data_IF_861875598783
#
_entry.id   IF_861875598783
#
_cell.length_a   1.000
_cell.length_b   1.000
_cell.length_c   1.000
_cell.angle_alpha   90.00
_cell.angle_beta   90.00
_cell.angle_gamma   90.00
#
_symmetry.space_group_name_H-M   'P 1'
#
loop_
_entity.id
_entity.type
_entity.pdbx_description
1 polymer ?
#
# COMPACT_ATOMS: atom_id res chain seq x y z
N UNK A 1 -15.57 -11.86 21.33
CA UNK A 1 -15.97 -11.62 19.89
C UNK A 1 -15.70 -11.27 19.18
N UNK A 2 -14.36 -10.44 18.75
CA UNK A 2 -13.54 -10.12 17.93
C UNK A 2 -13.09 -11.84 16.98
N UNK A 3 -12.66 -13.04 17.62
CA UNK A 3 -12.57 -14.00 17.43
C UNK A 3 -13.75 -14.83 16.39
N UNK A 4 -14.62 -14.18 16.72
CA UNK A 4 -15.96 -15.01 15.65
C UNK A 4 -16.03 -14.45 14.53
N UNK A 5 -15.27 -13.27 14.61
CA UNK A 5 -15.33 -12.68 13.01
C UNK A 5 -13.90 -12.95 12.52
N UNK A 6 -12.90 -12.51 12.96
CA UNK A 6 -11.40 -12.93 12.25
C UNK A 6 -11.52 -14.51 11.98
N UNK A 7 -12.05 -15.78 12.60
CA UNK A 7 -11.53 -16.69 12.56
C UNK A 7 -12.51 -17.37 11.18
N UNK A 8 -13.44 -17.19 10.65
CA UNK A 8 -14.02 -17.61 9.33
C UNK A 8 -12.98 -16.96 8.01
N UNK A 9 -12.70 -15.54 7.99
CA UNK A 9 -11.59 -15.29 7.32
C UNK A 9 -10.26 -15.70 7.49
N UNK A 10 -9.23 -15.98 8.59
CA UNK A 10 -8.63 -16.43 9.11
C UNK A 10 -8.48 -17.68 8.41
N UNK A 11 -9.91 -18.91 8.52
CA UNK A 11 -9.84 -20.18 8.15
C UNK A 11 -10.00 -20.26 6.95
N UNK A 12 -10.49 -19.61 5.82
CA UNK A 12 -10.22 -19.23 4.58
C UNK A 12 -8.98 -18.90 3.84
N UNK A 13 -8.40 -17.91 4.57
CA UNK A 13 -6.53 -17.60 4.11
C UNK A 13 -6.00 -19.33 4.23
N UNK A 14 -6.19 -19.74 5.60
CA UNK A 14 -5.25 -21.01 5.74
C UNK A 14 -5.96 -21.86 4.69
N UNK A 15 -6.97 -22.29 4.12
CA UNK A 15 -7.61 -22.89 2.97
C UNK A 15 -6.72 -22.60 2.13
N UNK A 16 -6.76 -21.07 1.65
CA UNK A 16 -5.96 -20.77 0.30
C UNK A 16 -4.58 -21.11 0.49
N UNK A 17 -4.07 -20.71 1.58
CA UNK A 17 -2.39 -20.74 1.59
C UNK A 17 -2.27 -22.35 1.26
N UNK A 18 -3.15 -23.21 2.05
CA UNK A 18 -2.86 -24.90 1.75
C UNK A 18 -3.04 -25.10 0.37
N UNK A 19 -3.93 -24.49 -0.26
CA UNK A 19 -4.59 -24.88 -1.86
C UNK A 19 -2.87 -24.02 -2.54
N UNK A 20 -2.73 -23.42 -2.59
CA UNK A 20 -1.22 -22.45 -2.76
C UNK A 20 -0.06 -23.46 -2.48
N UNK A 21 -0.46 -24.06 -1.34
CA UNK A 21 1.11 -24.68 -0.60
C UNK A 21 2.22 -23.85 -0.48
N UNK A 22 1.95 -22.50 0.31
CA UNK A 22 2.43 -21.53 0.20
C UNK A 22 2.54 -21.20 1.68
N UNK A 23 2.00 -21.68 2.54
CA UNK A 23 1.95 -21.63 4.12
C UNK A 23 2.79 -22.75 4.77
N UNK A 24 3.48 -22.37 5.95
CA UNK A 24 4.23 -23.25 6.93
C UNK A 24 3.00 -23.95 7.39
N UNK A 25 1.72 -23.37 8.46
CA UNK A 25 0.82 -23.84 8.58
C UNK A 25 -0.93 -24.01 8.20
N UNK A 26 -1.16 -25.25 8.51
CA UNK A 26 -2.68 -25.78 7.75
C UNK A 26 -3.72 -25.79 9.18
N UNK A 27 -5.32 -25.40 8.77
CA UNK A 27 -5.57 -25.51 9.60
C UNK A 27 -6.70 -26.93 9.45
N UNK A 28 -6.62 -27.35 10.85
CA UNK A 28 -6.99 -28.90 11.24
C UNK A 28 -8.62 -28.61 11.80
N UNK A 29 -9.37 -28.91 10.89
CA UNK A 29 -11.03 -28.82 10.25
C UNK A 29 -11.64 -29.88 11.28
N UNK A 30 -10.95 -30.65 11.68
CA UNK A 30 -11.29 -31.74 13.26
C UNK A 30 -11.34 -31.52 14.59
N UNK A 31 -9.76 -30.69 14.83
CA UNK A 31 -9.64 -30.07 15.54
C UNK A 31 -9.96 -28.49 16.17
N UNK A 32 -10.15 -27.75 15.41
CA UNK A 32 -10.58 -26.39 15.08
C UNK A 32 -9.33 -25.63 15.74
N UNK A 33 -8.16 -26.24 15.03
CA UNK A 33 -6.81 -25.27 15.22
C UNK A 33 -6.00 -25.37 14.33
N UNK A 34 -4.81 -24.35 14.61
CA UNK A 34 -4.07 -24.45 13.75
C UNK A 34 -2.72 -25.82 13.84
N UNK A 35 -2.08 -26.31 12.34
CA UNK A 35 -1.06 -27.55 13.23
C UNK A 35 -0.21 -27.00 12.08
N UNK A 36 0.84 -26.96 12.15
CA UNK A 36 2.03 -27.43 11.19
C UNK A 36 1.22 -28.08 9.84
N UNK A 37 1.96 -27.31 8.73
CA UNK A 37 1.39 -27.97 7.62
C UNK A 37 2.42 -29.23 7.16
N UNK A 38 1.92 -30.01 6.37
CA UNK A 38 2.78 -31.04 5.81
C UNK A 38 4.52 -30.83 5.49
N UNK A 39 5.50 -31.86 5.93
CA UNK A 39 6.41 -31.90 5.04
C UNK A 39 6.56 -31.33 3.83
N UNK A 40 6.10 -32.02 3.04
CA UNK A 40 6.04 -32.03 1.55
C UNK A 40 5.56 -30.44 0.64
N UNK A 41 4.33 -29.64 1.85
CA UNK A 41 3.62 -28.03 2.04
C UNK A 41 5.10 -27.45 2.11
N UNK A 42 5.94 -27.73 3.51
CA UNK A 42 6.68 -26.88 4.22
C UNK A 42 7.91 -26.72 2.92
N UNK A 43 7.83 -27.79 2.38
CA UNK A 43 9.57 -28.31 1.04
C UNK A 43 8.72 -27.67 -0.42
N UNK A 44 7.62 -27.35 -0.42
CA UNK A 44 7.26 -26.08 -1.63
C UNK A 44 7.21 -25.02 -1.59
N UNK A 45 7.18 -24.37 0.00
CA UNK A 45 7.39 -22.75 0.54
C UNK A 45 8.52 -22.57 0.15
N UNK A 46 9.18 -23.57 0.48
CA UNK A 46 10.88 -23.24 0.73
C UNK A 46 11.11 -23.10 -0.71
N UNK A 47 10.96 -23.85 -1.66
CA UNK A 47 11.32 -23.52 -2.68
C UNK A 47 10.87 -22.52 -3.75
N UNK A 48 9.72 -22.08 -3.42
CA UNK A 48 8.62 -21.01 -3.92
C UNK A 48 9.89 -19.39 -3.48
N UNK A 49 10.15 -19.67 -1.77
CA UNK A 49 10.80 -18.52 -1.03
C UNK A 49 11.94 -18.06 -1.58
N UNK A 50 12.51 -19.55 -1.83
CA UNK A 50 14.20 -19.26 -2.54
C UNK A 50 14.09 -18.81 -3.91
N UNK A 51 12.72 -19.10 -4.92
CA UNK A 51 12.55 -18.61 -5.85
C UNK A 51 12.76 -16.92 -6.15
N UNK A 52 11.52 -16.75 -5.04
CA UNK A 52 11.03 -15.22 -5.26
C UNK A 52 12.42 -14.66 -4.44
N UNK A 53 13.68 -15.09 -3.57
CA UNK A 53 14.68 -14.55 -3.49
C UNK A 53 15.82 -14.43 -4.65
N UNK A 54 15.70 -15.42 -5.26
CA UNK A 54 16.46 -15.31 -6.66
C UNK A 54 16.08 -14.68 -7.30
N UNK A 55 14.78 -14.30 -7.70
CA UNK A 55 13.95 -13.08 -8.70
C UNK A 55 14.32 -11.72 -8.30
N UNK A 56 14.27 -11.64 -7.12
CA UNK A 56 14.89 -10.51 -6.52
C UNK A 56 16.22 -10.38 -6.52
N UNK A 57 17.08 -11.14 -6.57
CA UNK A 57 18.52 -10.88 -6.51
C UNK A 57 18.64 -10.70 -8.11
N UNK A 58 18.13 -11.77 -9.04
CA UNK A 58 18.13 -11.09 -10.45
C UNK A 58 17.71 -9.83 -11.04
N UNK A 59 16.43 -9.58 -10.09
CA UNK A 59 16.11 -8.58 -11.15
C UNK A 59 16.83 -7.16 -10.36
N UNK A 60 17.42 -7.05 -9.03
CA UNK A 60 18.34 -5.94 -8.51
C UNK A 60 19.73 -5.76 -9.76
N UNK A 61 20.31 -6.83 -9.68
CA UNK A 61 21.47 -7.55 -11.03
C UNK A 61 20.82 -6.81 -11.90
N UNK A 62 19.85 -6.93 -12.54
CA UNK A 62 19.49 -6.68 -14.30
C UNK A 62 19.34 -5.16 -14.08
N UNK A 63 18.64 -4.35 -13.04
CA UNK A 63 18.52 -3.36 -12.86
C UNK A 63 19.87 -2.55 -12.79
N UNK A 64 21.11 -3.17 -12.01
CA UNK A 64 22.15 -2.40 -11.86
C UNK A 64 23.42 -2.48 -13.16
N UNK A 65 22.64 -3.72 -14.04
CA UNK A 65 23.44 -4.03 -15.41
C UNK A 65 23.14 -2.94 -16.35
N UNK A 66 21.91 -2.33 -16.19
CA UNK A 66 21.13 -1.76 -17.36
C UNK A 66 21.95 -0.23 -17.53
N UNK A 67 21.90 0.07 -18.92
CA UNK A 67 22.29 1.01 -19.16
C UNK A 67 20.95 2.34 -19.61
N UNK A 68 19.95 1.58 -19.25
CA UNK A 68 18.73 2.90 -18.79
C UNK A 68 19.00 4.33 -17.91
N UNK A 69 18.23 5.35 -18.57
CA UNK A 69 18.36 6.70 -17.60
C UNK A 69 18.02 6.18 -16.50
N UNK A 70 18.73 7.02 -15.60
CA UNK A 70 18.00 7.20 -13.65
C UNK A 70 16.80 7.37 -13.97
N UNK A 71 16.14 7.90 -13.87
CA UNK A 71 14.48 7.97 -13.90
C UNK A 71 13.60 7.05 -13.94
N UNK A 72 14.02 6.45 -14.60
CA UNK A 72 13.19 4.91 -15.27
C UNK A 72 13.83 4.25 -14.08
N UNK A 73 14.94 4.09 -13.97
CA UNK A 73 15.33 2.99 -12.54
C UNK A 73 15.11 3.22 -10.88
N UNK A 74 14.78 4.62 -11.16
CA UNK A 74 14.11 4.82 -9.53
C UNK A 74 12.73 4.17 -9.39
N UNK A 75 12.25 4.12 -10.45
CA UNK A 75 10.61 3.56 -10.13
C UNK A 75 10.96 1.56 -10.34
N UNK A 76 11.88 0.96 -11.00
CA UNK A 76 11.97 0.26 -10.95
C UNK A 76 12.55 -0.63 -9.58
N UNK A 77 13.96 0.21 -8.97
CA UNK A 77 14.25 0.04 -7.73
C UNK A 77 13.29 0.34 -6.25
N UNK A 78 12.52 1.26 -6.44
CA UNK A 78 11.34 1.35 -5.43
C UNK A 78 10.68 0.16 -5.78
N UNK A 79 9.71 -0.25 -6.69
CA UNK A 79 8.94 -1.37 -6.83
C UNK A 79 10.01 -2.81 -6.27
N UNK A 80 11.01 -2.88 -6.75
CA UNK A 80 12.37 -3.76 -6.18
C UNK A 80 12.36 -4.00 -4.50
N UNK A 81 12.49 -3.12 -4.10
CA UNK A 81 12.42 -2.93 -2.88
C UNK A 81 11.39 -2.95 -1.95
N UNK A 82 10.33 -2.71 -2.16
CA UNK A 82 8.81 -3.40 -1.79
C UNK A 82 8.72 -4.66 -1.91
N UNK A 83 8.96 -5.29 -3.13
CA UNK A 83 8.71 -6.96 -3.24
C UNK A 83 10.00 -7.02 -2.73
N UNK A 84 10.85 -7.05 -2.01
CA UNK A 84 12.04 -7.50 -1.88
C UNK A 84 11.87 -7.70 -0.42
N UNK A 85 11.02 -6.50 0.67
CA UNK A 85 10.67 -6.10 1.77
C UNK A 85 9.88 -7.02 2.12
N UNK A 86 8.91 -7.15 1.27
CA UNK A 86 7.61 -8.04 1.42
C UNK A 86 8.24 -9.70 1.41
N UNK A 87 8.66 -10.14 0.52
CA UNK A 87 9.65 -11.32 0.49
C UNK A 87 10.51 -11.45 1.80
N UNK A 88 11.34 -10.49 2.39
CA UNK A 88 12.33 -10.37 3.43
C UNK A 88 11.04 -10.32 4.67
N UNK A 89 9.70 -10.18 5.06
CA UNK A 89 9.35 -10.36 6.05
C UNK A 89 8.25 -11.71 6.38
N UNK A 90 8.17 -12.12 4.76
CA UNK A 90 7.39 -13.44 4.74
C UNK A 90 8.55 -14.24 4.79
N UNK A 91 9.04 -14.04 4.68
CA UNK A 91 10.25 -15.40 5.07
C UNK A 91 10.64 -16.55 5.96
N UNK A 92 9.42 -16.76 6.35
CA UNK A 92 9.37 -18.10 7.59
C UNK A 92 9.81 -19.41 7.03
N UNK A 93 11.34 -19.79 7.30
CA UNK A 93 11.74 -20.90 6.81
C UNK A 93 11.55 -22.03 7.58
N UNK A 94 10.73 -21.55 8.89
CA UNK A 94 10.83 -22.88 9.81
C UNK A 94 9.38 -22.10 10.33
N UNK A 95 8.38 -23.11 10.76
CA UNK A 95 6.78 -23.27 11.09
C UNK A 95 7.12 -22.81 12.79
N UNK A 96 7.26 -21.82 13.37
CA UNK A 96 7.62 -21.63 14.70
C UNK A 96 6.37 -22.15 15.71
N UNK A 97 6.45 -23.09 16.76
CA UNK A 97 5.77 -23.94 17.28
C UNK A 97 5.09 -22.98 18.01
N UNK A 98 6.18 -21.67 18.61
CA UNK A 98 5.42 -20.70 19.51
C UNK A 98 4.00 -19.67 18.87
N UNK A 99 4.55 -19.69 17.60
CA UNK A 99 3.40 -18.64 16.51
C UNK A 99 1.93 -19.28 16.88
N UNK A 100 1.95 -20.93 16.56
CA UNK A 100 1.38 -21.92 16.20
C UNK A 100 0.21 -21.91 17.64
N UNK A 101 0.91 -21.92 18.68
CA UNK A 101 0.43 -21.79 20.19
C UNK A 101 -0.22 -20.65 20.17
N UNK A 102 0.69 -19.68 20.06
CA UNK A 102 -0.40 -17.95 20.30
C UNK A 102 -1.12 -18.09 19.52
N UNK A 103 -1.47 -18.43 18.12
CA UNK A 103 -2.88 -18.63 17.58
C UNK A 103 -3.87 -19.36 18.08
N UNK A 104 -3.35 -20.45 18.17
CA UNK A 104 -4.13 -21.69 19.33
C UNK A 104 -4.92 -21.09 19.99
N UNK A 105 -3.64 -20.26 20.95
CA UNK A 105 -4.21 -19.01 22.42
C UNK A 105 -5.43 -18.33 22.04
N UNK A 106 -5.19 -17.41 20.67
CA UNK A 106 -5.89 -16.73 20.32
C UNK A 106 -7.32 -17.08 20.00
N UNK A 107 -7.29 -18.59 19.49
CA UNK A 107 -8.54 -19.13 19.05
C UNK A 107 -9.35 -19.81 19.76
N UNK A 108 -8.86 -20.14 20.75
CA UNK A 108 -9.64 -20.65 22.08
C UNK A 108 -10.67 -20.09 22.44
N UNK A 109 -12.07 -20.82 21.82
CA UNK A 109 -13.42 -20.21 22.14
C UNK A 109 -13.62 -19.95 23.63
N UNK A 110 -13.48 -18.92 23.85
CA UNK A 110 -14.09 -17.95 25.20
C UNK A 110 -15.00 -19.07 25.59
N UNK A 111 -15.17 -20.47 26.48
CA UNK A 111 -16.44 -20.70 27.06
C UNK A 111 -16.50 -20.72 28.31
N UNK A 112 -16.80 -19.49 28.28
CA UNK A 112 -17.35 -17.84 29.74
C UNK A 112 -18.53 -18.28 29.38
N UNK A 113 -19.05 -19.52 30.04
CA UNK A 113 -20.65 -19.34 30.74
C UNK A 113 -21.09 -18.17 31.53
N UNK A 114 -22.66 -17.79 31.55
CA UNK A 114 -23.01 -16.72 32.25
C UNK A 114 -23.12 -15.70 31.43
N UNK A 115 -24.71 -15.76 31.36
CA UNK A 115 -25.54 -14.57 30.32
C UNK A 115 -25.59 -13.33 31.46
N UNK A 116 -24.80 -12.20 31.36
CA UNK A 116 -24.89 -11.25 31.64
C UNK A 116 -24.22 -9.98 30.75
N UNK A 117 -25.44 -9.50 30.19
CA UNK A 117 -25.42 -8.92 29.12
C UNK A 117 -25.08 -7.37 29.05
N UNK A 118 -23.95 -6.91 29.13
CA UNK A 118 -23.49 -5.59 29.17
C UNK A 118 -24.45 -4.54 28.09
N UNK A 119 -25.14 -3.72 28.71
CA UNK A 119 -26.35 -3.25 27.65
C UNK A 119 -25.70 -1.79 26.87
N UNK A 120 -24.34 -1.91 27.20
CA UNK A 120 -23.76 -0.81 25.93
C UNK A 120 -23.21 -0.66 24.78
N UNK A 121 -23.71 -2.36 24.57
CA UNK A 121 -22.93 -2.61 23.12
C UNK A 121 -23.83 -2.13 22.16
N UNK A 122 -24.00 -0.71 21.50
CA UNK A 122 -24.53 -0.79 19.85
C UNK A 122 -23.69 -0.28 19.34
N UNK A 123 -22.78 0.54 19.27
CA UNK A 123 -21.64 0.93 18.50
C UNK A 123 -20.75 -0.19 17.98
N UNK A 124 -20.88 -1.29 18.83
CA UNK A 124 -20.03 -2.61 18.35
C UNK A 124 -19.78 -3.14 17.15
N UNK A 125 -21.76 -3.25 16.94
CA UNK A 125 -21.70 -3.97 16.15
C UNK A 125 -21.17 -3.35 14.39
N UNK A 126 -21.83 -2.26 14.48
CA UNK A 126 -21.63 -1.61 13.13
C UNK A 126 -20.30 -1.76 12.81
N UNK A 127 -19.35 -1.60 13.73
CA UNK A 127 -17.72 -1.44 13.89
C UNK A 127 -16.81 -2.99 12.95
N UNK A 128 -18.01 -4.12 13.87
CA UNK A 128 -17.32 -5.31 13.57
C UNK A 128 -18.04 -5.59 12.14
N UNK A 129 -19.35 -5.19 11.47
CA UNK A 129 -19.46 -5.23 10.46
C UNK A 129 -18.62 -4.90 9.37
N UNK A 130 -18.30 -3.59 9.50
CA UNK A 130 -17.13 -2.63 8.82
C UNK A 130 -16.15 -3.76 8.56
N UNK A 131 -15.38 -3.90 10.04
CA UNK A 131 -14.24 -5.12 9.60
C UNK A 131 -14.88 -6.07 8.41
N UNK A 132 -15.45 -6.88 8.80
CA UNK A 132 -16.09 -7.75 8.51
C UNK A 132 -16.41 -7.53 6.19
N UNK A 133 -17.12 -6.72 6.18
CA UNK A 133 -17.05 -6.17 4.85
C UNK A 133 -15.43 -5.96 4.44
N UNK A 134 -14.62 -4.91 5.04
CA UNK A 134 -13.19 -4.45 4.89
C UNK A 134 -12.25 -6.23 4.56
N UNK A 135 -12.35 -6.88 5.47
CA UNK A 135 -11.69 -8.46 5.05
C UNK A 135 -12.41 -8.92 4.10
N UNK A 136 -13.63 -9.19 3.95
CA UNK A 136 -14.51 -9.53 2.75
C UNK A 136 -14.09 -9.06 1.19
N UNK A 137 -13.49 -7.68 1.10
CA UNK A 137 -13.32 -7.00 -0.21
C UNK A 137 -12.29 -6.93 -0.41
N UNK A 138 -11.18 -7.26 0.83
CA UNK A 138 -9.52 -7.40 1.11
C UNK A 138 -8.78 -8.81 0.03
N UNK A 139 -9.41 -9.26 0.88
CA UNK A 139 -9.81 -11.03 0.40
C UNK A 139 -10.55 -11.14 -1.43
N UNK A 140 -11.82 -10.38 -1.09
CA UNK A 140 -11.97 -10.65 -3.22
C UNK A 140 -10.87 -9.56 -4.08
N UNK A 141 -10.25 -8.55 -3.81
CA UNK A 141 -9.89 -7.86 -4.41
C UNK A 141 -8.03 -8.41 -4.58
N UNK A 142 -7.96 -9.04 -3.69
CA UNK A 142 -6.37 -9.25 -3.39
C UNK A 142 -5.82 -10.56 -3.92
N UNK A 143 -7.21 -11.65 -3.66
CA UNK A 143 -7.06 -13.10 -3.67
C UNK A 143 -7.47 -13.48 -5.21
N UNK A 144 -9.08 -12.75 -5.41
CA UNK A 144 -9.60 -13.66 -6.43
C UNK A 144 -9.02 -12.48 -7.73
N UNK A 145 -8.96 -11.58 -7.55
CA UNK A 145 -9.38 -10.21 -8.96
C UNK A 145 -7.21 -9.80 -9.48
N UNK A 146 -6.85 -9.60 -7.73
CA UNK A 146 -5.42 -9.29 -8.39
C UNK A 146 -4.90 -10.22 -8.96
N UNK A 147 -4.86 -11.79 -9.00
CA UNK A 147 -3.77 -12.92 -9.52
C UNK A 147 -4.04 -12.82 -11.61
N UNK A 148 -5.29 -12.96 -11.79
CA UNK A 148 -5.78 -13.10 -13.12
C UNK A 148 -5.38 -11.83 -13.64
N UNK A 149 -5.61 -10.48 -13.04
CA UNK A 149 -5.58 -9.38 -13.89
C UNK A 149 -3.67 -9.20 -13.98
N UNK A 150 -3.09 -9.97 -13.22
CA UNK A 150 -1.75 -9.57 -13.39
C UNK A 150 -1.40 -10.56 -13.92
N UNK A 151 -1.48 -11.75 -14.56
CA UNK A 151 -1.70 -12.43 -15.31
C UNK A 151 -1.68 -12.03 -16.59
N UNK A 152 -3.16 -11.16 -16.90
CA UNK A 152 -3.17 -11.02 -17.95
C UNK A 152 -2.60 -9.72 -18.86
N UNK A 153 -1.84 -8.85 -17.60
CA UNK A 153 -1.03 -7.57 -17.58
C UNK A 153 0.48 -8.83 -18.20
N UNK A 154 0.83 -10.07 -17.56
CA UNK A 154 2.12 -10.57 -17.80
C UNK A 154 1.80 -10.67 -19.74
N UNK A 155 0.92 -11.40 -19.50
CA UNK A 155 0.43 -11.91 -21.36
C UNK A 155 0.32 -10.78 -22.20
N UNK A 156 -0.16 -9.78 -21.94
CA UNK A 156 -0.32 -8.71 -22.96
C UNK A 156 0.28 -7.08 -22.66
N UNK A 157 1.24 -7.50 -22.10
CA UNK A 157 2.33 -6.16 -21.67
C UNK A 157 3.83 -6.83 -20.98
N UNK A 158 4.56 -7.73 -21.86
CA UNK A 158 5.67 -8.39 -21.72
C UNK A 158 6.88 -7.61 -21.12
N UNK A 159 6.39 -6.44 -22.10
CA UNK A 159 8.05 -5.44 -22.02
C UNK A 159 7.86 -4.31 -20.83
N UNK A 160 6.45 -4.29 -20.27
CA UNK A 160 6.40 -3.55 -19.10
C UNK A 160 6.99 -4.01 -17.87
N UNK A 161 8.08 -3.04 -17.59
CA UNK A 161 8.71 -3.81 -15.74
C UNK A 161 7.23 -3.52 -14.49
N UNK A 162 6.98 -4.37 -13.92
CA UNK A 162 7.99 -4.85 -13.14
C UNK A 162 8.57 -6.44 -13.21
N UNK A 163 8.32 -6.95 -14.91
CA UNK A 163 8.76 -8.38 -15.04
C UNK A 163 9.97 -8.56 -15.98
N UNK A 164 10.22 -9.62 -15.70
CA UNK A 164 11.25 -10.73 -16.56
C UNK A 164 11.36 -10.19 -17.96
N UNK A 165 9.85 -9.98 -18.61
CA UNK A 165 10.03 -10.07 -20.39
C UNK A 165 11.02 -8.66 -20.91
N UNK A 166 10.64 -7.93 -19.99
CA UNK A 166 11.42 -6.54 -20.36
C UNK A 166 13.59 -6.77 -20.22
N UNK A 167 13.53 -7.91 -19.68
CA UNK A 167 15.39 -8.61 -19.58
C UNK A 167 15.53 -9.29 -20.86
N UNK A 168 14.56 -10.12 -21.07
CA UNK A 168 14.76 -11.33 -22.50
C UNK A 168 14.52 -10.48 -23.74
N UNK A 169 13.24 -9.88 -24.24
CA UNK A 169 12.95 -9.36 -25.36
C UNK A 169 13.60 -7.80 -25.55
N UNK A 170 14.17 -8.05 -27.06
CA UNK A 170 15.20 -6.90 -27.45
C UNK A 170 14.36 -5.58 -27.84
N UNK A 171 14.81 -4.56 -27.49
CA UNK A 171 14.49 -2.75 -27.51
C UNK A 171 14.03 -2.79 -28.44
N UNK A 172 13.75 -3.38 -29.35
CA UNK A 172 13.26 -2.41 -30.96
C UNK A 172 12.31 -2.90 -30.79
N UNK A 173 10.97 -2.22 -30.55
CA UNK A 173 9.75 -2.30 -31.29
C UNK A 173 9.06 -1.43 -30.15
N UNK A 174 8.24 -0.28 -30.43
CA UNK A 174 7.82 0.98 -29.37
C UNK A 174 6.95 0.84 -30.43
N UNK A 175 5.95 -0.09 -30.24
CA UNK A 175 4.63 0.47 -30.95
C UNK A 175 3.43 1.35 -30.76
N UNK A 176 4.08 2.17 -29.05
CA UNK A 176 3.23 3.35 -28.49
C UNK A 176 3.82 4.56 -28.86
N UNK A 177 5.18 4.38 -29.83
CA UNK A 177 5.39 5.61 -30.00
C UNK A 177 5.13 6.00 -31.29
N UNK A 178 4.68 5.00 -32.52
CA UNK A 178 4.30 4.74 -33.61
C UNK A 178 2.94 5.29 -33.98
N UNK A 179 2.09 4.56 -32.74
CA UNK A 179 0.97 5.30 -32.44
C UNK A 179 0.47 6.32 -32.09
N UNK A 180 1.40 7.40 -31.27
CA UNK A 180 0.97 8.61 -30.85
C UNK A 180 1.28 9.27 -32.30
N UNK A 181 2.48 9.04 -33.03
CA UNK A 181 2.99 9.65 -34.22
C UNK A 181 2.18 10.10 -35.14
N UNK A 182 1.33 8.85 -35.53
CA UNK A 182 0.45 8.90 -36.68
C UNK A 182 -0.87 9.39 -36.50
N UNK A 183 -1.06 8.89 -35.23
CA UNK A 183 -2.50 10.29 -34.27
C UNK A 183 -2.18 11.68 -34.38
N UNK A 184 -0.77 12.27 -34.25
CA UNK A 184 -0.90 13.76 -34.66
C UNK A 184 -0.73 14.19 -35.89
N UNK A 185 -0.51 13.36 -36.47
CA UNK A 185 -0.49 13.20 -37.92
C UNK A 185 -1.66 13.74 -38.87
N UNK A 186 -2.72 12.92 -38.05
CA UNK A 186 -4.09 12.88 -38.57
C UNK A 186 -5.06 13.98 -38.00
N UNK A 187 -4.48 14.35 -37.20
CA UNK A 187 -5.25 15.52 -36.28
C UNK A 187 -4.60 17.11 -36.89
N UNK A 188 -3.90 16.74 -37.88
CA UNK A 188 -2.81 18.31 -38.42
C UNK A 188 -3.54 18.46 -39.52
N UNK A 189 -4.38 17.44 -40.86
CA UNK A 189 -5.16 17.54 -41.70
C UNK A 189 -6.14 18.51 -41.69
N UNK A 190 -6.66 19.27 -42.78
CA UNK A 190 -7.85 20.08 -42.55
C UNK A 190 -9.04 19.67 -43.42
N UNK A 191 -9.31 18.38 -44.11
CA UNK A 191 -10.74 17.41 -44.31
C UNK A 191 -10.78 16.25 -43.30
N UNK A 192 -10.70 16.47 -42.08
CA UNK A 192 -11.22 15.69 -40.79
C UNK A 192 -12.05 14.59 -41.44
N UNK A 193 -13.00 14.48 -42.12
CA UNK A 193 -14.26 13.30 -42.64
C UNK A 193 -13.93 12.10 -42.70
N UNK A 194 -12.92 12.08 -43.31
CA UNK A 194 -12.24 10.43 -43.56
C UNK A 194 -11.28 9.79 -42.64
N UNK A 195 -10.73 10.67 -41.82
CA UNK A 195 -9.89 10.42 -40.73
C UNK A 195 -10.20 9.68 -39.32
N UNK A 196 -11.90 10.40 -39.13
CA UNK A 196 -12.15 10.61 -37.92
C UNK A 196 -12.80 9.01 -37.90
N UNK A 197 -13.02 8.34 -39.40
CA UNK A 197 -13.49 7.45 -38.90
C UNK A 197 -12.24 5.77 -38.23
N UNK A 198 -11.25 6.11 -39.16
CA UNK A 198 -10.41 5.27 -38.34
C UNK A 198 -9.69 5.86 -36.71
N UNK A 199 -10.25 7.24 -36.25
CA UNK A 199 -9.81 7.53 -35.05
C UNK A 199 -11.01 7.12 -34.13
N UNK A 200 -12.39 6.92 -34.66
CA UNK A 200 -13.51 6.19 -33.98
C UNK A 200 -12.75 4.45 -33.60
N UNK A 201 -12.49 3.97 -34.72
CA UNK A 201 -12.16 2.71 -34.28
C UNK A 201 -10.81 2.10 -33.18
N UNK A 202 -9.75 3.70 -33.23
CA UNK A 202 -8.78 3.68 -32.65
C UNK A 202 -9.39 3.77 -30.69
N UNK A 203 -10.11 5.10 -30.88
CA UNK A 203 -10.57 5.24 -29.97
C UNK A 203 -11.56 3.81 -28.62
N UNK A 204 -12.34 3.07 -29.36
CA UNK A 204 -12.95 2.40 -29.27
C UNK A 204 -12.21 0.79 -28.73
N UNK A 205 -10.82 0.84 -29.15
CA UNK A 205 -9.69 -0.52 -28.70
C UNK A 205 -8.74 0.19 -27.89
N UNK A 206 -8.39 1.91 -27.58
CA UNK A 206 -7.85 2.57 -26.49
C UNK A 206 -9.00 2.51 -25.07
N UNK A 207 -10.17 2.53 -25.45
CA UNK A 207 -11.45 2.90 -24.22
C UNK A 207 -11.40 1.02 -23.82
N UNK A 208 -11.02 0.00 -24.54
CA UNK A 208 -11.20 -1.33 -24.38
C UNK A 208 -9.99 -1.62 -23.48
N UNK A 209 -8.52 -1.35 -24.11
CA UNK A 209 -7.68 -1.13 -23.19
C UNK A 209 -7.66 -0.68 -22.11
N UNK A 210 -8.25 0.36 -21.55
CA UNK A 210 -8.24 1.53 -20.54
C UNK A 210 -8.88 0.44 -19.60
N UNK A 211 -9.92 0.17 -20.09
CA UNK A 211 -11.26 -0.05 -18.99
C UNK A 211 -10.50 -1.59 -18.57
N UNK A 212 -9.90 -2.49 -19.32
CA UNK A 212 -9.44 -3.96 -19.20
C UNK A 212 -7.91 -3.98 -18.33
N UNK A 213 -7.43 -2.76 -18.13
CA UNK A 213 -6.14 -2.93 -17.49
C UNK A 213 -5.68 -1.98 -16.93
N UNK A 214 -6.00 -0.31 -16.89
CA UNK A 214 -6.07 0.41 -16.01
C UNK A 214 -6.40 0.59 -14.92
N UNK A 215 -7.92 0.17 -15.06
CA UNK A 215 -8.90 0.40 -13.70
C UNK A 215 -8.39 -0.81 -12.65
N UNK A 216 -7.90 -1.90 -13.09
CA UNK A 216 -7.48 -2.93 -12.08
C UNK A 216 -5.95 -2.05 -11.12
N UNK A 217 -5.51 -1.71 -12.16
CA UNK A 217 -3.83 -1.17 -11.89
C UNK A 217 -3.89 -0.14 -10.36
N UNK A 218 -5.16 0.83 -10.92
CA UNK A 218 -5.20 1.89 -9.67
C UNK A 218 -5.90 1.36 -8.87
N UNK A 219 -7.02 0.33 -8.45
CA UNK A 219 -7.67 -0.13 -7.13
C UNK A 219 -6.66 -0.75 -6.57
N UNK A 220 -5.59 -1.50 -7.07
CA UNK A 220 -4.71 -1.81 -6.24
C UNK A 220 -3.46 -0.26 -6.07
N UNK A 221 -2.61 0.16 -6.47
CA UNK A 221 -1.65 0.45 -6.39
C UNK A 221 -2.72 2.44 -5.23
N UNK A 222 -3.85 2.56 -5.29
CA UNK A 222 -4.71 3.44 -4.18
C UNK A 222 -4.46 2.79 -2.93
N UNK A 223 -5.11 1.62 -2.59
CA UNK A 223 -4.60 1.13 -1.00
C UNK A 223 -3.37 1.15 -0.22
N UNK A 224 -2.38 0.65 -1.55
CA UNK A 224 -0.53 0.08 -1.38
C UNK A 224 -0.21 2.22 -1.05
N UNK A 225 -0.52 3.15 -1.77
CA UNK A 225 0.05 4.62 -1.33
C UNK A 225 -0.66 4.80 -0.01
N UNK A 226 -1.97 4.21 0.55
CA UNK A 226 -2.45 4.56 1.85
C UNK A 226 -1.89 4.11 2.54
N UNK A 227 -1.49 2.25 2.47
CA UNK A 227 -1.03 2.03 3.67
C UNK A 227 -0.07 2.49 3.63
N UNK A 228 1.61 2.98 2.77
CA UNK A 228 2.82 3.47 2.86
C UNK A 228 2.68 5.09 3.22
N UNK A 229 1.84 5.97 2.81
CA UNK A 229 1.68 7.40 3.58
C UNK A 229 1.00 6.81 5.27
N UNK A 230 0.13 6.43 5.13
CA UNK A 230 -0.29 5.81 6.90
C UNK A 230 0.95 5.29 7.81
N UNK A 231 1.82 4.63 7.14
CA UNK A 231 3.09 4.50 7.48
C UNK A 231 4.37 5.35 7.72
N UNK A 232 4.52 6.28 6.68
CA UNK A 232 5.06 7.62 7.18
C UNK A 232 4.71 8.60 7.98
N UNK A 233 3.55 8.63 8.10
CA UNK A 233 2.46 9.28 8.73
C UNK A 233 3.36 8.74 10.46
N UNK A 234 2.94 7.78 10.69
CA UNK A 234 3.00 6.64 11.94
C UNK A 234 4.86 7.02 12.22
N UNK A 235 5.85 7.08 11.03
CA UNK A 235 6.93 7.08 11.51
C UNK A 235 7.51 8.22 11.75
N UNK A 236 6.74 9.62 11.05
CA UNK A 236 6.95 10.80 11.00
C UNK A 236 6.49 11.52 12.27
N UNK A 237 5.53 10.62 13.35
CA UNK A 237 4.81 11.06 14.46
C UNK A 237 5.68 11.81 15.41
N UNK A 238 6.99 11.31 15.29
CA UNK A 238 7.71 11.52 16.82
C UNK A 238 8.81 13.14 16.19
N UNK A 239 8.74 12.88 14.82
CA UNK A 239 9.60 14.53 14.59
C UNK A 239 9.10 15.94 14.31
N UNK A 240 7.53 15.88 13.91
CA UNK A 240 6.36 16.68 13.95
C UNK A 240 6.54 17.73 15.38
N UNK A 241 6.34 16.56 16.63
CA UNK A 241 5.92 16.84 17.83
C UNK A 241 7.18 17.89 18.44
N UNK A 242 8.54 17.41 17.63
CA UNK A 242 9.45 18.41 17.74
C UNK A 242 9.54 19.98 17.59
N UNK A 243 8.53 20.16 15.97
CA UNK A 243 8.85 21.26 15.60
C UNK A 243 7.80 22.08 16.26
N UNK A 244 6.55 21.51 16.55
CA UNK A 244 5.40 22.45 17.74
C UNK A 244 6.49 22.62 19.04
N UNK A 245 7.01 21.74 19.31
CA UNK A 245 7.45 21.87 21.00
C UNK A 245 8.89 22.61 20.68
N UNK A 246 9.47 23.11 19.37
CA UNK A 246 10.46 24.15 19.14
C UNK A 246 9.57 25.78 18.66
N UNK A 247 8.82 25.88 18.00
CA UNK A 247 8.19 27.02 18.51
C UNK A 247 7.74 27.09 19.37
N UNK A 248 6.62 26.53 20.43
CA UNK A 248 6.40 26.69 21.74
C UNK A 248 7.85 27.50 22.63
N UNK A 249 8.67 26.74 22.81
CA UNK A 249 9.87 27.07 23.69
C UNK A 249 10.51 28.41 22.98
N UNK A 250 10.49 28.33 21.75
CA UNK A 250 10.89 29.86 21.31
C UNK A 250 9.79 31.43 22.03
N UNK A 251 8.73 30.89 21.83
CA UNK A 251 7.67 31.67 21.65
C UNK A 251 7.65 31.94 23.90
N UNK A 252 7.85 30.99 24.79
CA UNK A 252 7.97 30.92 26.05
C UNK A 252 9.34 31.94 26.16
N UNK A 253 10.70 31.14 26.00
CA UNK A 253 11.27 32.43 25.81
C UNK A 253 11.66 33.83 25.59
N UNK A 254 10.79 34.27 24.12
CA UNK A 254 10.95 35.80 24.23
C UNK A 254 9.42 36.14 25.11
N UNK A 255 8.59 35.74 25.71
CA UNK A 255 8.37 35.95 26.96
C UNK A 255 8.55 35.91 28.08
N UNK A 256 9.59 35.34 28.83
CA UNK A 256 10.14 35.45 29.81
C UNK A 256 11.63 36.70 29.29
N UNK A 257 11.84 36.77 28.52
CA UNK A 257 13.23 38.11 28.37
C UNK A 257 12.10 39.40 27.88
N UNK A 258 11.01 39.36 27.73
CA UNK A 258 10.38 40.50 27.54
C UNK A 258 9.90 40.93 29.37
N UNK A 259 9.88 39.82 30.36
CA UNK A 259 9.49 39.85 31.80
C UNK A 259 10.92 40.89 32.31
N UNK A 260 12.26 40.57 31.78
CA UNK A 260 13.09 41.11 32.47
C UNK A 260 13.80 42.08 32.06
N UNK A 261 13.56 43.19 30.89
CA UNK A 261 13.61 44.00 29.56
C UNK A 261 12.99 45.27 30.62
N UNK A 262 13.44 46.07 31.17
CA UNK A 262 12.59 47.39 31.69
C UNK A 262 13.23 48.71 30.60
N UNK A 263 13.92 48.77 29.52
CA UNK A 263 14.01 49.45 29.02
C UNK A 263 13.01 49.89 27.43
N UNK A 264 12.62 51.16 27.07
CA UNK A 264 11.48 50.94 25.98
C UNK A 264 12.26 50.92 25.20
N UNK A 265 13.38 51.23 24.68
CA UNK A 265 14.40 50.73 23.18
C UNK A 265 14.33 49.40 23.12
N UNK A 266 14.70 48.73 24.12
CA UNK A 266 14.96 47.10 24.14
C UNK A 266 14.14 46.63 23.95
N UNK A 267 12.64 46.94 24.56
CA UNK A 267 11.54 46.43 24.49
C UNK A 267 10.72 46.31 23.14
N UNK A 268 11.16 47.47 22.47
CA UNK A 268 10.70 47.90 21.37
C UNK A 268 11.49 47.11 19.83
N UNK A 269 12.47 46.71 20.24
CA UNK A 269 13.39 45.58 19.77
C UNK A 269 13.26 44.20 19.78
N UNK A 270 13.01 43.75 20.55
CA UNK A 270 12.12 42.22 21.56
C UNK A 270 10.90 41.95 20.79
N UNK A 271 10.04 43.00 20.58
CA UNK A 271 8.63 43.27 20.15
C UNK A 271 8.78 42.56 17.95
N UNK A 272 9.99 43.51 18.12
CA UNK A 272 9.92 42.93 16.31
C UNK A 272 10.44 41.95 15.95
N UNK A 273 11.19 41.26 17.76
CA UNK A 273 11.48 39.64 17.16
C UNK A 273 10.26 38.87 16.53
N UNK A 274 10.02 37.83 15.97
CA UNK A 274 9.31 36.77 15.92
C UNK A 274 9.39 35.39 16.00
N UNK A 275 8.95 34.52 16.77
CA UNK A 275 8.80 33.36 16.76
C UNK A 275 9.57 32.88 16.22
N UNK A 276 10.47 31.43 16.42
CA UNK A 276 11.07 30.60 15.27
C UNK A 276 10.31 29.73 14.76
N UNK A 277 9.91 29.97 13.21
CA UNK A 277 8.78 28.71 12.89
C UNK A 277 9.34 28.30 11.82
N UNK A 278 8.82 26.97 11.83
CA UNK A 278 9.29 26.11 10.92
C UNK A 278 8.45 25.56 9.73
N UNK A 279 8.56 25.78 8.77
CA UNK A 279 7.80 26.19 7.53
C UNK A 279 7.55 25.35 6.56
N UNK A 280 6.52 24.48 6.35
CA UNK A 280 7.07 23.90 4.54
C UNK A 280 6.12 24.26 3.84
N UNK A 281 6.72 24.78 2.79
CA UNK A 281 6.30 25.64 1.74
C UNK A 281 5.87 26.58 2.07
N UNK A 282 4.72 27.16 1.87
CA UNK A 282 4.58 28.64 2.18
C UNK A 282 3.41 28.84 3.34
N UNK A 283 3.38 27.31 4.20
CA UNK A 283 2.13 27.04 5.26
C UNK A 283 3.43 26.65 6.65
N UNK A 284 2.89 26.84 7.57
CA UNK A 284 3.51 26.96 9.20
C UNK A 284 2.99 25.48 9.93
N UNK A 285 3.76 24.79 10.23
CA UNK A 285 3.27 23.47 10.72
C UNK A 285 3.06 23.76 12.14
N UNK A 286 1.85 23.53 12.34
CA UNK A 286 1.26 23.92 13.89
C UNK A 286 1.20 22.45 14.89
N UNK A 287 1.10 21.90 15.64
CA UNK A 287 1.45 21.11 16.91
C UNK A 287 0.17 19.96 16.23
N UNK A 288 -1.22 20.55 15.47
CA UNK A 288 -2.35 19.99 15.31
C UNK A 288 -2.41 19.89 13.84
N UNK A 289 -0.86 19.96 12.97
CA UNK A 289 -1.01 19.74 11.57
C UNK A 289 -1.32 18.35 11.49
N UNK A 290 -0.81 17.63 11.50
CA UNK A 290 -0.29 16.09 11.46
C UNK A 290 -1.69 15.46 11.53
N UNK A 291 -2.63 15.80 12.86
CA UNK A 291 -4.09 15.15 13.40
C UNK A 291 -4.75 15.85 12.29
N UNK A 292 -4.76 17.20 11.74
CA UNK A 292 -5.78 17.63 10.58
C UNK A 292 -5.28 16.62 9.01
N UNK A 293 -3.68 16.39 8.87
CA UNK A 293 -3.73 15.52 7.51
C UNK A 293 -4.23 14.25 7.62
N UNK A 294 -3.92 13.63 8.85
CA UNK A 294 -4.62 12.09 9.31
C UNK A 294 -5.86 12.53 9.05
N UNK A 295 -6.66 13.24 9.59
CA UNK A 295 -8.06 13.45 9.23
C UNK A 295 -8.81 13.45 7.62
N UNK A 296 -7.38 14.40 7.14
CA UNK A 296 -7.68 14.60 5.53
C UNK A 296 -7.65 13.27 4.60
N UNK A 297 -6.76 12.69 5.38
CA UNK A 297 -6.38 11.15 4.63
C UNK A 297 -7.45 10.16 4.74
N UNK A 298 -7.75 10.10 5.73
CA UNK A 298 -8.75 9.70 6.41
C UNK A 298 -10.06 9.74 5.45
N UNK A 299 -10.44 10.74 5.17
CA UNK A 299 -11.48 11.15 4.67
C UNK A 299 -11.60 10.88 2.93
N UNK A 300 -10.42 11.39 2.35
CA UNK A 300 -10.36 11.10 1.31
C UNK A 300 -9.93 9.69 0.86
N UNK A 301 -9.69 9.01 1.82
CA UNK A 301 -9.97 7.23 1.56
C UNK A 301 -11.29 7.11 1.88
N UNK A 302 -12.21 7.57 2.47
CA UNK A 302 -13.58 7.05 2.64
C UNK A 302 -13.96 8.01 1.65
N UNK A 303 -13.82 8.80 0.95
CA UNK A 303 -14.53 9.40 -0.33
C UNK A 303 -14.17 8.90 -1.55
N UNK A 304 -12.85 8.09 -1.68
CA UNK A 304 -12.44 7.31 -3.00
C UNK A 304 -13.33 6.07 -2.72
N UNK A 305 -13.15 5.47 -1.20
CA UNK A 305 -14.18 4.38 -1.68
C UNK A 305 -15.35 4.05 -1.73
N UNK A 306 -15.94 5.61 -1.59
CA UNK A 306 -17.75 5.84 -2.03
C UNK A 306 -17.93 5.85 -3.43
N UNK A 307 -16.63 6.45 -3.71
CA UNK A 307 -17.23 6.39 -5.41
C UNK A 307 -16.75 5.19 -6.05
N UNK A 308 -16.16 4.49 -5.74
CA UNK A 308 -16.11 3.07 -6.83
C UNK A 308 -17.28 2.22 -6.36
#
# INVERSE_FOLDING_TARGET
MLSAILLPHLKRNFQLGQFYRCLNYDWDSSRNQVIPSSRISQGCARVYLLASIFYVIVKFIGILSSSVPLSDKIFHVALGWIYAASTVVGTELIANPAIVQLMNLIYQPQEHGGTTSPSGIWNGKKFLKLIDLTYSLLYFTCDIIFPPIMALLLIFLPCQAPLLGSLILPKNESGILFLWEESSKILSYPKFSLGYRKLQVMESVLNGAIRSKLFPILLIISPCMQIIATFAVIKFQHVMPAAGATYRTSCYYLKSLKGMVNNSLETKLLKSYTPLKIRFGSNFMDELTPLIIQQFCTMQTINLLLLL
#
